data_IF_936001687578
#
_entry.id   IF_936001687578
#
_cell.length_a   1.000
_cell.length_b   1.000
_cell.length_c   1.000
_cell.angle_alpha   90.00
_cell.angle_beta   90.00
_cell.angle_gamma   90.00
#
_symmetry.space_group_name_H-M   'P 1'
#
loop_
_entity.id
_entity.type
_entity.pdbx_description
1 polymer ?
#
# COMPACT_ATOMS: atom_id res chain seq x y z
N UNK A 1 -14.83 22.18 -41.23
CA UNK A 1 -14.39 20.54 -41.16
C UNK A 1 -13.30 19.68 -40.37
N UNK A 2 -12.61 20.29 -40.58
CA UNK A 2 -11.33 19.99 -39.81
C UNK A 2 -10.69 20.00 -38.55
N UNK A 3 -11.94 20.93 -37.49
CA UNK A 3 -11.88 21.54 -36.48
C UNK A 3 -12.55 20.55 -35.92
N UNK A 4 -13.81 19.55 -36.24
CA UNK A 4 -14.29 18.91 -35.43
C UNK A 4 -13.91 17.51 -35.33
N UNK A 5 -12.84 16.68 -36.19
CA UNK A 5 -11.77 15.71 -36.47
C UNK A 5 -10.72 15.52 -35.01
N UNK A 6 -10.67 16.57 -34.47
CA UNK A 6 -9.35 16.89 -33.47
C UNK A 6 -10.24 16.66 -32.29
N UNK A 7 -11.41 17.42 -31.96
CA UNK A 7 -11.96 16.93 -31.01
C UNK A 7 -12.20 15.39 -30.44
N UNK A 8 -12.67 14.94 -31.11
CA UNK A 8 -12.67 13.57 -31.51
C UNK A 8 -11.75 12.86 -31.03
N UNK A 9 -10.22 13.16 -31.62
CA UNK A 9 -9.27 12.20 -31.42
C UNK A 9 -8.58 12.84 -30.36
N UNK A 10 -8.83 13.78 -29.70
CA UNK A 10 -8.45 13.75 -27.98
C UNK A 10 -9.46 13.52 -26.97
N UNK A 11 -10.33 13.15 -27.12
CA UNK A 11 -11.24 12.34 -26.21
C UNK A 11 -11.01 10.98 -26.17
N UNK A 12 -10.82 10.26 -27.66
CA UNK A 12 -10.68 8.79 -27.60
C UNK A 12 -9.10 8.68 -27.12
N UNK A 13 -8.04 9.22 -26.34
CA UNK A 13 -6.54 9.31 -26.08
C UNK A 13 -6.95 9.25 -24.50
N UNK A 14 -8.07 10.05 -24.02
CA UNK A 14 -7.97 9.55 -22.48
C UNK A 14 -8.84 8.86 -21.96
N UNK A 15 -9.86 8.00 -22.95
CA UNK A 15 -9.80 6.47 -22.47
C UNK A 15 -9.12 5.76 -22.13
N UNK A 16 -7.85 5.53 -22.69
CA UNK A 16 -6.68 4.35 -22.73
C UNK A 16 -5.86 4.29 -21.74
N UNK A 17 -6.04 5.74 -21.04
CA UNK A 17 -5.04 5.71 -19.65
C UNK A 17 -5.70 5.55 -17.98
N UNK A 18 -6.96 4.53 -18.39
CA UNK A 18 -6.87 3.83 -17.19
C UNK A 18 -6.16 2.56 -16.96
N UNK A 19 -5.18 2.68 -16.32
CA UNK A 19 -4.08 1.85 -15.98
C UNK A 19 -4.99 0.94 -14.85
N UNK A 20 -5.13 -0.38 -15.12
CA UNK A 20 -5.76 -1.41 -14.08
C UNK A 20 -5.09 -1.44 -13.19
N UNK A 21 -5.95 -0.82 -12.12
CA UNK A 21 -5.57 -0.75 -11.05
C UNK A 21 -5.77 -2.13 -9.94
N UNK A 22 -6.80 -2.59 -10.65
CA UNK A 22 -7.52 -3.76 -10.11
C UNK A 22 -5.88 -4.69 -8.81
N UNK A 23 -5.18 -4.79 -9.51
CA UNK A 23 -3.92 -5.46 -8.99
C UNK A 23 -3.46 -5.69 -7.54
N UNK A 24 -4.31 -3.91 -7.30
CA UNK A 24 -3.59 -3.42 -5.88
C UNK A 24 -5.10 -3.23 -4.92
N UNK A 25 -6.03 -3.68 -5.30
CA UNK A 25 -7.12 -4.42 -4.42
C UNK A 25 -6.56 -5.61 -3.67
N UNK A 26 -6.31 -5.27 -2.93
CA UNK A 26 -5.77 -6.77 -1.51
C UNK A 26 -6.92 -7.14 -1.29
N UNK A 27 -7.42 -7.88 -2.74
CA UNK A 27 -8.17 -9.34 -1.96
C UNK A 27 -7.90 -10.32 -0.84
N UNK A 28 -8.32 -9.63 0.46
CA UNK A 28 -7.92 -10.72 1.50
C UNK A 28 -8.91 -11.78 1.29
N UNK A 29 -8.01 -12.69 0.91
CA UNK A 29 -9.45 -14.10 0.30
C UNK A 29 -9.63 -14.60 1.94
N UNK A 30 -9.21 -14.29 2.93
CA UNK A 30 -9.04 -15.08 4.26
C UNK A 30 -9.92 -13.77 4.94
N UNK A 31 -11.38 -14.40 5.49
CA UNK A 31 -12.27 -13.66 5.92
C UNK A 31 -12.22 -12.81 7.63
N UNK A 32 -11.98 -12.02 7.77
CA UNK A 32 -11.17 -11.57 9.14
C UNK A 32 -12.35 -12.76 9.99
N UNK A 33 -11.79 -12.83 11.00
CA UNK A 33 -12.03 -13.78 12.19
C UNK A 33 -13.28 -13.21 13.04
N UNK A 34 -14.47 -13.69 13.43
CA UNK A 34 -15.40 -12.85 14.15
C UNK A 34 -14.76 -11.91 16.04
N UNK A 35 -15.00 -10.67 15.96
CA UNK A 35 -14.38 -10.46 17.23
C UNK A 35 -14.59 -11.20 18.59
N UNK A 36 -14.16 -11.77 19.72
CA UNK A 36 -14.21 -12.04 20.71
C UNK A 36 -14.78 -11.39 21.79
N UNK A 37 -15.60 -11.25 22.59
CA UNK A 37 -15.50 -10.79 24.10
C UNK A 37 -14.63 -10.09 24.55
N UNK A 38 -14.18 -9.29 25.26
CA UNK A 38 -13.35 -9.48 25.82
C UNK A 38 -12.97 -8.53 27.76
N UNK A 39 -12.82 -8.32 28.06
CA UNK A 39 -12.68 -7.30 29.44
C UNK A 39 -11.32 -7.18 29.92
N UNK A 40 -10.40 -6.07 29.86
CA UNK A 40 -9.26 -5.52 30.19
C UNK A 40 -9.04 -4.48 31.13
N UNK A 41 -8.76 -4.60 32.23
CA UNK A 41 -8.24 -3.46 33.09
C UNK A 41 -6.69 -3.65 33.53
N UNK A 42 -6.32 -2.42 34.19
CA UNK A 42 -5.44 -2.38 34.93
C UNK A 42 -5.37 -0.62 35.57
N UNK A 43 -4.26 -1.12 36.91
CA UNK A 43 -3.77 -0.12 37.40
C UNK A 43 -2.82 0.15 37.64
N UNK A 44 -2.23 1.57 37.59
CA UNK A 44 -0.58 1.94 37.81
C UNK A 44 -0.06 2.72 38.57
N UNK A 45 0.82 2.70 38.98
CA UNK A 45 1.38 4.17 40.16
C UNK A 45 3.14 4.35 39.77
N UNK A 46 3.01 5.52 40.02
CA UNK A 46 4.72 5.99 40.44
C UNK A 46 5.43 5.42 40.83
N UNK A 47 4.67 5.00 42.29
CA UNK A 47 4.86 4.97 43.62
C UNK A 47 4.74 3.71 44.47
N UNK A 48 5.05 3.03 45.18
CA UNK A 48 4.35 1.66 45.70
C UNK A 48 3.00 2.43 46.60
N UNK A 49 2.08 1.58 46.54
CA UNK A 49 0.88 2.26 47.33
C UNK A 49 0.11 3.37 46.03
N UNK A 50 0.70 4.20 45.26
CA UNK A 50 -0.14 5.11 44.86
C UNK A 50 -0.76 5.02 43.33
N UNK A 51 -1.52 4.79 42.80
CA UNK A 51 -2.06 4.51 41.56
C UNK A 51 -2.54 6.02 40.88
N UNK A 52 -1.85 6.50 40.03
CA UNK A 52 -2.02 7.38 39.57
C UNK A 52 -2.83 7.80 37.78
N UNK A 53 -2.51 6.07 37.17
CA UNK A 53 -3.26 5.92 36.38
C UNK A 53 -4.01 4.19 35.99
N UNK A 54 -5.05 4.87 35.31
CA UNK A 54 -5.79 3.61 35.21
C UNK A 54 -6.92 3.69 34.20
N UNK A 55 -6.98 1.82 33.40
CA UNK A 55 -7.50 2.02 32.25
C UNK A 55 -8.16 0.71 32.56
N UNK A 56 -9.61 0.85 31.85
CA UNK A 56 -10.58 -0.11 31.71
C UNK A 56 -10.81 -0.06 30.28
N UNK A 57 -11.33 -1.57 29.87
CA UNK A 57 -11.54 -1.31 28.33
C UNK A 57 -12.51 -2.91 27.78
N UNK A 58 -13.87 -2.95 27.09
CA UNK A 58 -14.66 -4.15 26.84
C UNK A 58 -14.66 -3.91 25.58
N UNK A 59 -14.70 -5.17 25.22
CA UNK A 59 -15.46 -5.60 23.70
C UNK A 59 -16.84 -7.00 23.98
N UNK A 60 -17.97 -6.59 23.66
CA UNK A 60 -18.89 -7.45 23.59
C UNK A 60 -18.67 -8.54 22.37
N UNK A 61 -17.65 -8.49 21.34
CA UNK A 61 -17.68 -9.03 20.43
C UNK A 61 -18.48 -9.04 18.89
N UNK A 62 -19.20 -7.60 19.14
CA UNK A 62 -19.39 -6.69 18.45
C UNK A 62 -18.98 -5.80 17.05
N UNK A 63 -16.98 -6.18 17.84
CA UNK A 63 -16.90 -5.31 16.17
C UNK A 63 -16.61 -3.85 17.16
N UNK A 64 -17.08 -3.59 18.09
CA UNK A 64 -17.02 -2.70 18.85
C UNK A 64 -16.15 -2.10 20.65
N UNK A 65 -15.30 -1.74 20.64
CA UNK A 65 -14.44 -1.75 21.89
C UNK A 65 -14.65 -0.56 22.66
N UNK A 66 -15.23 -0.66 23.84
CA UNK A 66 -15.37 1.14 24.92
C UNK A 66 -14.64 0.86 25.80
N UNK A 67 -13.80 1.71 26.61
CA UNK A 67 -12.73 2.30 27.23
C UNK A 67 -13.06 3.29 27.86
N UNK A 68 -12.12 3.58 29.14
CA UNK A 68 -11.66 4.90 29.42
C UNK A 68 -10.26 4.81 30.59
N UNK A 69 -9.21 5.44 29.58
CA UNK A 69 -8.22 5.78 30.60
C UNK A 69 -8.23 6.93 31.21
N UNK A 70 -7.08 6.89 32.32
CA UNK A 70 -7.26 8.10 33.39
C UNK A 70 -5.96 8.38 33.71
N UNK A 71 -5.39 9.68 34.14
CA UNK A 71 -4.10 9.77 34.30
C UNK A 71 -3.66 10.66 35.19
N UNK A 72 -2.83 10.91 35.90
CA UNK A 72 -2.77 12.41 37.13
C UNK A 72 -1.73 13.14 36.06
N UNK A 73 -1.82 14.50 35.54
CA UNK A 73 -1.17 15.28 34.99
C UNK A 73 0.06 16.08 36.15
N UNK A 74 1.02 16.55 35.60
CA UNK A 74 1.87 17.57 36.14
C UNK A 74 1.04 18.53 37.14
N UNK A 75 0.65 19.17 36.56
CA UNK A 75 -0.37 20.27 37.11
C UNK A 75 -1.38 19.64 37.76
N UNK A 76 -1.23 18.51 38.42
CA UNK A 76 -2.46 17.50 39.95
C UNK A 76 -3.55 17.50 39.06
N UNK A 77 -3.87 17.40 38.17
CA UNK A 77 -5.06 17.69 37.48
C UNK A 77 -5.56 16.00 37.08
N UNK A 78 -6.66 15.40 36.97
CA UNK A 78 -6.82 13.80 36.42
C UNK A 78 -7.19 14.37 34.72
N UNK A 79 -7.03 13.68 34.25
CA UNK A 79 -6.93 13.60 32.82
C UNK A 79 -8.11 12.41 32.71
N UNK A 80 -8.72 12.29 31.78
CA UNK A 80 -9.81 11.32 32.04
C UNK A 80 -9.88 11.35 30.00
N UNK A 81 -9.99 9.50 29.30
CA UNK A 81 -10.66 9.68 27.96
C UNK A 81 -11.14 8.67 28.01
N UNK A 82 -12.29 8.56 27.80
CA UNK A 82 -13.29 7.67 27.15
C UNK A 82 -13.18 7.68 25.78
N UNK A 83 -13.30 6.75 25.05
CA UNK A 83 -13.38 6.12 24.06
C UNK A 83 -14.17 5.11 23.37
N UNK A 84 -14.42 4.97 22.05
CA UNK A 84 -15.58 4.17 21.24
C UNK A 84 -14.49 3.94 20.33
N UNK A 85 -14.31 2.07 19.94
CA UNK A 85 -13.19 2.74 18.58
C UNK A 85 -14.33 1.22 17.82
N UNK A 86 -14.90 1.69 16.28
CA UNK A 86 -15.85 1.22 15.69
C UNK A 86 -15.31 1.23 14.24
N UNK A 87 -16.10 0.39 13.28
CA UNK A 87 -15.71 0.22 12.10
C UNK A 87 -15.53 2.05 11.20
N UNK A 88 -16.11 3.05 11.66
CA UNK A 88 -15.46 4.00 11.64
C UNK A 88 -14.43 4.79 12.28
N UNK A 89 -13.54 3.92 12.97
CA UNK A 89 -12.65 4.68 13.30
C UNK A 89 -12.67 5.01 15.36
N UNK A 90 -11.53 5.45 15.85
CA UNK A 90 -11.34 5.97 17.26
C UNK A 90 -11.83 7.11 17.00
N UNK A 91 -13.07 7.22 18.79
CA UNK A 91 -13.73 8.47 19.01
C UNK A 91 -13.41 8.66 20.49
N UNK A 92 -12.54 9.48 20.08
CA UNK A 92 -12.15 10.00 21.93
C UNK A 92 -12.91 11.14 22.57
N UNK A 93 -13.10 11.24 23.81
CA UNK A 93 -14.08 12.15 24.19
C UNK A 93 -12.99 12.43 25.61
N UNK A 94 -12.24 13.62 25.35
CA UNK A 94 -11.37 14.03 26.30
C UNK A 94 -12.30 15.11 27.83
N UNK A 95 -11.78 14.46 28.91
CA UNK A 95 -12.62 15.22 29.95
C UNK A 95 -12.04 16.86 30.00
N UNK A 96 -11.10 17.18 29.20
CA UNK A 96 -10.12 18.75 28.83
C UNK A 96 -9.84 18.24 27.42
N UNK A 97 -10.50 19.95 27.12
CA UNK A 97 -10.37 20.07 25.54
C UNK A 97 -8.52 20.67 25.01
N UNK A 98 -7.93 19.57 24.44
CA UNK A 98 -5.98 20.36 24.37
C UNK A 98 -6.46 21.58 24.26
N UNK A 99 -5.30 21.69 23.97
CA UNK A 99 -5.00 23.50 23.31
C UNK A 99 -5.59 23.63 21.54
N UNK A 100 -5.88 24.35 21.39
CA UNK A 100 -5.92 24.63 20.00
C UNK A 100 -4.44 24.54 19.12
N UNK A 101 -4.38 23.78 17.99
CA UNK A 101 -2.68 23.60 17.34
C UNK A 101 -2.54 25.38 17.33
N UNK A 102 -1.28 25.76 17.79
CA UNK A 102 -0.74 27.11 17.19
C UNK A 102 -0.89 27.30 16.23
N UNK A 103 -1.77 28.91 15.35
CA UNK A 103 -1.77 29.10 14.88
C UNK A 103 -0.53 29.73 14.21
N UNK A 104 -0.23 29.55 12.69
CA UNK A 104 0.68 29.78 12.28
C UNK A 104 1.20 31.17 12.04
N UNK A 105 2.48 31.94 12.43
CA UNK A 105 2.61 32.76 12.90
C UNK A 105 2.79 33.77 11.26
N UNK A 106 3.00 34.87 11.56
CA UNK A 106 2.62 35.79 9.65
C UNK A 106 3.91 35.69 8.88
N UNK A 107 5.17 34.83 9.64
CA UNK A 107 6.52 35.15 8.68
C UNK A 107 5.92 33.69 8.57
N UNK A 108 5.57 32.56 9.19
CA UNK A 108 5.61 30.77 8.70
C UNK A 108 4.24 30.90 7.30
N UNK A 109 3.59 31.77 8.04
CA UNK A 109 2.29 31.73 6.71
C UNK A 109 2.75 32.32 5.73
N UNK A 110 3.55 33.52 5.39
CA UNK A 110 3.78 33.97 4.69
C UNK A 110 5.11 33.20 3.92
N UNK A 111 6.23 32.48 4.44
CA UNK A 111 6.82 31.65 3.78
C UNK A 111 6.38 30.22 3.08
N UNK A 112 4.71 29.71 3.70
CA UNK A 112 4.10 28.81 3.43
C UNK A 112 3.86 29.02 2.25
N UNK A 113 2.92 30.59 1.95
CA UNK A 113 2.65 30.59 0.90
C UNK A 113 3.85 31.38 -0.77
N UNK A 114 4.98 31.32 -0.11
CA UNK A 114 5.87 31.60 -0.94
C UNK A 114 6.16 30.34 -1.48
N UNK A 115 6.60 29.23 -0.71
CA UNK A 115 6.58 27.72 -1.43
C UNK A 115 5.69 27.26 -1.96
N UNK A 116 4.41 27.33 -1.61
CA UNK A 116 3.35 27.05 -2.80
C UNK A 116 3.38 27.85 -4.51
N UNK A 117 3.60 29.26 -4.30
CA UNK A 117 3.86 29.86 -5.30
C UNK A 117 5.24 29.04 -5.93
N UNK A 118 6.34 29.27 -5.38
CA UNK A 118 7.32 28.54 -5.78
C UNK A 118 7.03 27.12 -6.56
N UNK A 119 6.96 26.29 -5.94
CA UNK A 119 6.26 25.26 -6.17
C UNK A 119 5.19 24.89 -7.94
N UNK A 120 4.09 25.58 -7.72
CA UNK A 120 3.78 26.11 -8.59
C UNK A 120 4.32 26.20 -9.85
N UNK A 121 5.40 27.35 -9.51
CA UNK A 121 5.83 27.68 -10.62
C UNK A 121 6.61 26.77 -11.27
N UNK A 122 7.32 26.00 -10.81
CA UNK A 122 8.68 25.15 -10.84
C UNK A 122 7.39 23.80 -11.72
N UNK A 123 6.48 23.83 -11.22
CA UNK A 123 5.45 22.62 -11.84
C UNK A 123 4.95 23.30 -13.60
N UNK A 124 5.00 24.48 -13.16
CA UNK A 124 4.47 24.86 -15.00
C UNK A 124 5.73 24.81 -15.77
N UNK A 125 6.71 25.90 -15.33
CA UNK A 125 7.65 25.16 -15.83
C UNK A 125 8.15 24.18 -16.77
N UNK A 126 8.18 23.15 -15.75
CA UNK A 126 8.71 21.64 -16.12
C UNK A 126 7.46 20.96 -16.85
N UNK A 127 6.14 21.47 -16.92
CA UNK A 127 5.33 20.84 -18.04
C UNK A 127 5.14 21.80 -19.58
N UNK A 128 5.70 23.03 -19.30
CA UNK A 128 5.50 23.56 -20.53
C UNK A 128 7.01 23.53 -21.12
N UNK A 129 8.10 23.15 -20.51
CA UNK A 129 9.41 23.44 -20.97
C UNK A 129 9.83 21.65 -20.53
N UNK A 130 9.21 20.73 -20.84
CA UNK A 130 9.87 19.53 -20.57
C UNK A 130 11.65 19.53 -20.68
N UNK A 131 12.56 19.14 -20.05
CA UNK A 131 13.42 19.61 -20.16
C UNK A 131 14.31 18.97 -21.37
N UNK A 132 14.72 19.50 -22.09
CA UNK A 132 15.37 18.83 -23.06
C UNK A 132 16.72 17.72 -22.76
N UNK A 133 15.85 16.74 -22.75
CA UNK A 133 16.30 15.21 -22.56
C UNK A 133 17.59 14.98 -21.65
N UNK A 134 17.74 16.25 -20.44
CA UNK A 134 18.72 15.76 -19.11
C UNK A 134 18.35 14.65 -19.01
N UNK A 135 17.24 13.37 -19.10
CA UNK A 135 17.14 12.00 -19.15
C UNK A 135 17.91 11.33 -19.26
N UNK A 136 18.60 11.68 -20.27
CA UNK A 136 20.01 11.05 -20.90
C UNK A 136 20.98 11.00 -20.24
N UNK A 137 21.80 12.28 -19.87
CA UNK A 137 22.42 12.32 -18.57
C UNK A 137 22.53 11.96 -16.97
N UNK A 138 21.57 12.19 -16.87
CA UNK A 138 20.98 11.60 -15.26
C UNK A 138 20.16 10.07 -15.29
N UNK A 139 19.94 9.47 -16.35
CA UNK A 139 19.44 8.08 -16.32
C UNK A 139 21.16 7.52 -16.03
N UNK A 140 20.83 6.59 -14.77
CA UNK A 140 21.33 5.24 -14.34
C UNK A 140 21.94 4.84 -15.58
N UNK A 141 23.22 5.53 -16.68
CA UNK A 141 23.68 4.95 -17.41
C UNK A 141 24.26 3.42 -17.05
N UNK A 142 23.85 2.34 -17.60
CA UNK A 142 24.54 1.17 -17.58
C UNK A 142 25.65 0.53 -17.64
N UNK A 143 26.20 0.08 -16.68
CA UNK A 143 27.80 0.32 -17.04
C UNK A 143 27.67 -1.28 -17.76
N UNK A 144 29.38 -1.38 -18.34
CA UNK A 144 29.56 -2.65 -19.46
C UNK A 144 29.45 -4.05 -18.71
N UNK A 145 29.73 -3.97 -17.57
CA UNK A 145 29.45 -5.34 -16.92
C UNK A 145 27.77 -4.99 -16.28
N UNK A 146 27.21 -4.58 -15.87
CA UNK A 146 25.39 -4.74 -16.24
C UNK A 146 25.00 -4.93 -17.13
N UNK A 147 25.21 -4.30 -18.43
CA UNK A 147 25.05 -4.34 -19.73
C UNK A 147 25.73 -6.27 -20.19
N UNK A 148 27.04 -6.73 -19.74
CA UNK A 148 27.15 -7.94 -19.83
C UNK A 148 26.41 -8.80 -19.28
N UNK A 149 26.63 -9.03 -18.07
CA UNK A 149 25.69 -9.18 -16.87
C UNK A 149 23.95 -9.29 -17.57
N UNK A 150 23.12 -8.77 -17.92
CA UNK A 150 22.14 -9.11 -19.10
C UNK A 150 22.15 -9.78 -19.96
N UNK A 151 22.87 -9.78 -21.19
CA UNK A 151 23.43 -10.15 -22.22
C UNK A 151 23.44 -11.60 -21.81
N UNK A 152 24.39 -12.17 -20.61
CA UNK A 152 24.76 -13.57 -20.38
C UNK A 152 23.47 -14.19 -19.79
N UNK A 153 22.61 -13.06 -18.41
CA UNK A 153 21.71 -13.58 -18.22
C UNK A 153 20.48 -13.70 -18.92
N UNK A 154 20.05 -12.90 -20.19
CA UNK A 154 19.17 -13.52 -21.15
C UNK A 154 19.65 -14.42 -21.98
N UNK A 155 20.80 -14.86 -22.38
CA UNK A 155 21.45 -16.11 -22.77
C UNK A 155 20.96 -17.67 -21.91
N UNK A 156 21.47 -17.09 -20.70
CA UNK A 156 21.01 -18.35 -19.84
C UNK A 156 19.16 -18.54 -19.96
N UNK A 157 18.89 -17.73 -19.57
CA UNK A 157 17.23 -18.34 -20.05
C UNK A 157 16.75 -18.35 -21.26
N UNK A 158 17.58 -18.23 -22.50
CA UNK A 158 17.17 -19.33 -23.54
C UNK A 158 17.26 -20.27 -23.57
N UNK A 159 18.64 -20.57 -23.06
CA UNK A 159 18.91 -22.07 -22.79
C UNK A 159 18.41 -22.78 -22.13
N UNK A 160 17.73 -22.47 -20.91
CA UNK A 160 17.21 -23.32 -19.78
C UNK A 160 15.39 -23.18 -20.59
N UNK A 161 14.85 -21.76 -21.66
CA UNK A 161 13.56 -22.49 -21.54
C UNK A 161 13.72 -23.56 -23.02
N UNK A 162 15.34 -23.55 -23.49
CA UNK A 162 15.07 -24.68 -24.96
C UNK A 162 15.11 -25.98 -24.14
N UNK A 163 16.32 -26.40 -22.90
CA UNK A 163 15.72 -27.06 -22.20
C UNK A 163 14.72 -27.91 -21.55
N UNK A 164 13.44 -26.65 -21.32
CA UNK A 164 12.31 -27.05 -20.71
C UNK A 164 11.47 -27.42 -21.70
N UNK A 165 11.76 -26.85 -23.20
CA UNK A 165 10.83 -27.20 -23.95
C UNK A 165 11.10 -29.04 -24.89
N UNK A 166 12.69 -29.31 -24.38
CA UNK A 166 12.87 -31.07 -25.12
C UNK A 166 12.28 -31.87 -23.96
N UNK A 167 12.62 -31.64 -22.77
CA UNK A 167 11.89 -32.42 -21.56
C UNK A 167 10.73 -32.35 -21.79
N UNK A 168 9.50 -31.38 -21.88
CA UNK A 168 8.08 -31.43 -22.19
C UNK A 168 8.39 -32.47 -23.35
N UNK A 169 8.91 -31.96 -24.71
CA UNK A 169 8.72 -32.83 -25.71
C UNK A 169 8.90 -34.57 -25.31
N UNK A 170 9.60 -34.82 -24.84
CA UNK A 170 10.08 -36.12 -24.15
C UNK A 170 9.21 -36.73 -23.34
N UNK A 171 8.89 -36.33 -22.56
CA UNK A 171 7.03 -36.34 -21.74
C UNK A 171 6.39 -36.81 -22.78
N UNK A 172 6.14 -35.68 -23.18
CA UNK A 172 4.54 -36.25 -24.32
C UNK A 172 5.07 -36.99 -25.32
N UNK A 173 5.76 -37.68 -25.87
CA UNK A 173 6.08 -39.02 -26.45
C UNK A 173 5.99 -40.20 -25.11
N UNK A 174 7.05 -39.68 -24.11
CA UNK A 174 6.70 -40.94 -23.13
C UNK A 174 5.14 -41.68 -22.98
N UNK A 175 4.53 -40.28 -22.19
CA UNK A 175 2.13 -40.63 -22.23
C UNK A 175 2.34 -41.16 -23.75
N UNK A 176 2.26 -40.41 -25.12
CA UNK A 176 1.67 -41.40 -25.97
C UNK A 176 2.37 -42.54 -26.13
N UNK A 177 3.65 -43.39 -25.45
CA UNK A 177 4.15 -44.67 -25.67
C UNK A 177 3.34 -45.70 -24.83
N UNK A 178 2.46 -44.49 -23.34
CA UNK A 178 2.47 -45.63 -21.95
C UNK A 178 0.84 -45.78 -22.42
N UNK A 179 0.13 -44.55 -23.19
CA UNK A 179 -1.01 -44.92 -24.30
C UNK A 179 -0.91 -45.94 -24.89
N UNK A 180 -0.71 -46.12 -25.58
CA UNK A 180 -0.43 -47.06 -26.95
C UNK A 180 -0.32 -48.22 -26.24
N UNK A 181 0.73 -48.68 -24.99
CA UNK A 181 0.56 -50.11 -24.09
C UNK A 181 -0.41 -50.41 -23.85
N UNK A 182 -0.90 -49.02 -23.33
CA UNK A 182 -2.29 -49.34 -22.14
C UNK A 182 -3.68 -49.58 -23.00
N UNK A 183 -3.60 -49.15 -24.32
CA UNK A 183 -4.90 -49.75 -25.17
C UNK A 183 -4.26 -51.07 -26.15
N UNK A 184 -3.20 -51.18 -26.34
CA UNK A 184 -2.82 -52.88 -26.62
C UNK A 184 -2.90 -53.71 -25.78
N UNK A 185 -2.76 -53.46 -24.09
CA UNK A 185 -2.79 -54.44 -23.16
C UNK A 185 -4.88 -54.85 -22.78
N UNK A 186 -5.64 -53.52 -23.49
CA UNK A 186 -6.96 -54.17 -23.99
C UNK A 186 -7.42 -54.63 -24.78
N UNK A 187 -7.01 -54.45 -25.57
CA UNK A 187 -7.37 -55.01 -27.05
C UNK A 187 -6.98 -56.85 -26.88
N UNK A 188 -6.08 -57.12 -25.62
CA UNK A 188 -5.96 -58.20 -25.95
C UNK A 188 -6.23 -59.10 -24.67
N UNK A 189 -7.58 -58.48 -24.21
CA UNK A 189 -7.97 -59.39 -23.46
C UNK A 189 -9.51 -59.28 -23.68
#
# INVERSE_FOLDING_TARGET
MFQMLCSTLFLVSLALVSGDVSHLLETTTTPEPPPKPYLFSYTAGRYPGHADRTHTEVSDGSGIVKGSFSYVDPNQKVRTVDYVADKQGFHPVLSDVPPEHPTDSESVAQAKNRHYQLYAKIAEEHATHPHPELSVINAPHETVAVAQARAKHAELFRVIAEQHARIAAERELLLQEEEEKQHLQELGQ
#
